data_IF_301188205474
#
_entry.id   IF_301188205474
#
_cell.length_a   1.000
_cell.length_b   1.000
_cell.length_c   1.000
_cell.angle_alpha   90.00
_cell.angle_beta   90.00
_cell.angle_gamma   90.00
#
_symmetry.space_group_name_H-M   'P 1'
#
loop_
_entity.id
_entity.type
_entity.pdbx_description
1 polymer ?
#
# COMPACT_ATOMS: atom_id res chain seq x y z
N UNK A 1 -11.87 6.11 -16.83
CA UNK A 1 -10.82 7.49 -15.98
C UNK A 1 -11.41 7.34 -14.49
N UNK A 2 -12.27 8.34 -14.35
CA UNK A 2 -12.42 8.62 -12.81
C UNK A 2 -13.21 7.74 -12.13
N UNK A 3 -13.78 6.55 -12.28
CA UNK A 3 -14.03 5.62 -11.52
C UNK A 3 -12.80 4.81 -11.40
N UNK A 4 -11.95 4.48 -11.64
CA UNK A 4 -10.55 3.87 -11.35
C UNK A 4 -10.13 4.66 -10.19
N UNK A 5 -9.59 5.93 -10.61
CA UNK A 5 -9.31 7.07 -9.71
C UNK A 5 -9.71 7.08 -8.19
N UNK A 6 -11.36 7.43 -8.40
CA UNK A 6 -11.63 7.28 -6.95
C UNK A 6 -11.69 5.81 -6.02
N UNK A 7 -11.51 4.37 -7.60
CA UNK A 7 -11.52 3.35 -6.49
C UNK A 7 -9.99 3.52 -5.78
N UNK A 8 -8.86 4.08 -6.59
CA UNK A 8 -7.60 4.03 -5.90
C UNK A 8 -7.61 5.00 -4.71
N UNK A 9 -8.02 6.11 -4.37
CA UNK A 9 -8.07 6.72 -3.28
C UNK A 9 -9.33 5.81 -2.38
N UNK A 10 -10.24 5.31 -2.47
CA UNK A 10 -10.81 4.56 -1.80
C UNK A 10 -9.76 3.51 -0.81
N UNK A 11 -9.00 3.12 -1.79
CA UNK A 11 -8.12 1.68 -1.63
C UNK A 11 -7.38 2.19 -0.39
N UNK A 12 -6.48 2.82 -1.50
CA UNK A 12 -5.26 3.98 -0.34
C UNK A 12 -5.91 4.80 1.59
N UNK A 13 -6.77 5.05 1.47
CA UNK A 13 -7.97 5.35 2.38
C UNK A 13 -7.41 3.93 3.64
N UNK A 14 -8.74 2.89 3.29
CA UNK A 14 -8.69 1.58 3.83
C UNK A 14 -7.53 1.21 4.13
N UNK A 15 -6.10 1.16 3.64
CA UNK A 15 -4.88 1.26 3.88
C UNK A 15 -4.30 1.59 4.88
N UNK A 16 -5.00 2.94 4.98
CA UNK A 16 -4.25 3.65 5.82
C UNK A 16 -4.58 3.62 7.54
N UNK A 17 -5.86 3.69 7.24
CA UNK A 17 -7.09 3.91 8.27
C UNK A 17 -6.25 1.57 9.14
N UNK A 18 -6.29 0.70 8.31
CA UNK A 18 -5.88 -0.65 8.60
C UNK A 18 -3.92 -0.52 9.23
N UNK A 19 -3.03 0.60 8.93
CA UNK A 19 -2.07 0.62 9.00
C UNK A 19 -2.23 1.19 10.37
N UNK A 20 -3.18 2.21 10.65
CA UNK A 20 -3.07 2.84 11.80
C UNK A 20 -3.35 2.20 12.86
N UNK A 21 -4.44 1.36 12.40
CA UNK A 21 -4.55 0.40 13.82
C UNK A 21 -3.71 -0.99 13.73
N UNK A 22 -3.30 -1.25 12.73
CA UNK A 22 -1.68 -2.65 13.29
C UNK A 22 -0.53 -2.18 13.11
N UNK A 23 0.20 -1.04 13.07
CA UNK A 23 1.33 -1.14 13.05
C UNK A 23 1.65 -0.71 14.51
N UNK A 24 3.30 -1.00 14.17
CA UNK A 24 3.76 -1.51 15.44
C UNK A 24 5.32 -1.44 15.37
N UNK A 25 5.93 -1.69 16.26
CA UNK A 25 7.59 -1.34 15.96
C UNK A 25 8.50 -2.54 14.99
N UNK A 26 7.51 -3.66 14.70
CA UNK A 26 8.46 -4.58 14.16
C UNK A 26 8.30 -4.32 12.09
N UNK A 27 6.86 -3.92 11.98
CA UNK A 27 6.45 -3.55 10.73
C UNK A 27 5.90 -2.06 10.38
N UNK A 28 6.80 -1.22 11.21
CA UNK A 28 6.45 0.28 11.40
C UNK A 28 7.45 0.70 9.60
N UNK A 29 8.93 0.27 9.62
CA UNK A 29 9.73 0.37 8.03
C UNK A 29 8.91 -0.39 6.85
N UNK A 30 7.81 -1.14 6.75
CA UNK A 30 6.82 -1.75 6.38
C UNK A 30 5.84 -1.07 5.86
N UNK A 31 4.80 -0.29 6.91
CA UNK A 31 4.45 0.38 6.76
C UNK A 31 4.56 1.72 5.90
N UNK A 32 5.79 2.06 6.18
CA UNK A 32 6.08 3.80 6.10
C UNK A 32 6.55 3.16 4.09
N UNK A 33 6.99 2.29 3.54
CA UNK A 33 6.84 2.30 2.23
C UNK A 33 5.64 2.04 1.68
N UNK A 34 4.39 1.15 2.42
CA UNK A 34 3.11 1.15 1.40
C UNK A 34 2.38 2.38 1.06
N UNK A 35 2.69 3.38 2.70
CA UNK A 35 2.38 4.78 2.32
C UNK A 35 2.75 5.14 1.01
N UNK A 36 4.43 5.11 1.25
CA UNK A 36 4.71 5.67 -0.12
C UNK A 36 4.68 5.83 -1.47
N UNK A 37 3.68 4.21 -1.70
CA UNK A 37 3.51 4.10 -3.07
C UNK A 37 2.55 4.71 -4.13
N UNK A 38 1.73 5.53 -3.75
CA UNK A 38 1.00 6.15 -3.96
C UNK A 38 1.88 7.53 -4.85
N UNK A 39 2.29 7.64 -3.98
CA UNK A 39 3.82 9.32 -5.00
C UNK A 39 4.39 8.50 -6.23
N UNK A 40 4.45 7.22 -6.48
CA UNK A 40 4.80 6.62 -7.43
C UNK A 40 3.88 6.52 -9.13
N UNK A 41 2.40 6.59 -8.22
CA UNK A 41 1.62 6.77 -9.22
C UNK A 41 1.40 8.04 -9.99
N UNK A 42 2.42 8.49 -11.31
CA UNK A 42 2.08 9.63 -11.96
C UNK A 42 1.82 9.81 -13.60
N UNK A 43 1.99 11.09 -13.94
CA UNK A 43 1.81 11.07 -15.34
C UNK A 43 0.25 11.00 -16.15
N UNK A 44 -0.30 10.56 -17.43
CA UNK A 44 -1.45 10.83 -17.58
C UNK A 44 -1.80 9.54 -18.65
N UNK A 45 -3.00 9.15 -19.05
CA UNK A 45 -3.53 8.49 -19.79
C UNK A 45 -3.05 6.59 -19.44
N UNK A 46 -1.94 6.44 -20.69
CA UNK A 46 -1.41 5.05 -20.60
C UNK A 46 0.14 4.64 -19.58
N UNK A 47 0.97 5.99 -18.91
CA UNK A 47 1.13 6.13 -18.52
C UNK A 47 0.75 5.72 -16.97
N UNK A 48 -0.12 6.19 -16.64
CA UNK A 48 -0.68 6.38 -15.38
C UNK A 48 -1.18 5.36 -15.23
N UNK A 49 -1.72 4.32 -16.37
CA UNK A 49 -2.60 3.42 -16.10
C UNK A 49 -1.50 1.84 -15.79
N UNK A 50 0.30 1.97 -16.55
CA UNK A 50 1.22 1.50 -16.09
C UNK A 50 2.07 1.45 -14.71
N UNK A 51 1.56 2.85 -14.39
CA UNK A 51 2.03 2.87 -12.92
C UNK A 51 1.47 2.00 -12.30
N UNK A 52 -0.13 2.11 -12.54
CA UNK A 52 -0.99 1.53 -11.66
C UNK A 52 -1.13 0.67 -11.27
N UNK A 53 -0.54 -0.27 -12.35
CA UNK A 53 -0.45 -1.61 -12.34
C UNK A 53 0.65 -1.90 -11.44
N UNK A 54 1.78 -1.74 -11.97
CA UNK A 54 2.87 -1.47 -11.29
C UNK A 54 3.01 -1.62 -9.71
N UNK A 55 2.53 -0.11 -9.11
CA UNK A 55 1.92 0.23 -7.55
C UNK A 55 1.29 -0.91 -6.92
N UNK A 56 0.37 -1.32 -7.56
CA UNK A 56 -0.52 -2.54 -7.29
C UNK A 56 0.40 -3.98 -7.00
N UNK A 57 1.41 -4.28 -7.78
CA UNK A 57 2.53 -5.37 -7.64
C UNK A 57 2.52 -5.42 -6.05
N UNK A 58 3.47 -3.70 -6.22
CA UNK A 58 4.73 -3.29 -4.98
C UNK A 58 3.68 -3.41 -3.92
N UNK A 59 2.30 -2.81 -3.48
CA UNK A 59 1.80 -3.05 -2.39
C UNK A 59 1.30 -4.46 -2.08
N UNK A 60 0.72 -5.47 -3.36
CA UNK A 60 0.94 -6.90 -2.90
C UNK A 60 1.72 -7.00 -1.94
N UNK A 61 2.85 -7.41 -2.49
CA UNK A 61 4.32 -7.74 -1.73
C UNK A 61 4.32 -7.05 -0.55
N UNK A 62 4.51 -5.86 -0.44
CA UNK A 62 4.96 -5.04 0.47
C UNK A 62 3.52 -5.43 1.72
N UNK A 63 2.58 -5.65 1.44
CA UNK A 63 1.19 -6.08 2.09
C UNK A 63 1.58 -7.48 3.37
N UNK A 64 2.08 -8.64 2.62
CA UNK A 64 2.45 -9.70 2.34
C UNK A 64 4.05 -9.67 3.75
N UNK A 65 4.79 -8.41 3.34
CA UNK A 65 5.54 -8.48 4.22
C UNK A 65 4.94 -7.88 5.31
N UNK A 66 4.56 -7.01 5.65
CA UNK A 66 3.88 -5.99 6.46
C UNK A 66 3.13 -7.20 7.56
N UNK A 67 2.42 -8.20 7.41
CA UNK A 67 1.76 -9.36 7.88
C UNK A 67 3.12 -9.61 8.75
N UNK A 68 3.85 -10.56 7.49
CA UNK A 68 4.99 -11.19 8.31
C UNK A 68 5.84 -10.47 9.21
N UNK A 69 5.73 -9.30 9.32
CA UNK A 69 6.65 -8.58 10.33
C UNK A 69 5.93 -8.26 11.42
N UNK A 70 4.19 -8.11 11.33
CA UNK A 70 3.60 -7.82 12.32
C UNK A 70 3.15 -9.06 13.36
N UNK A 71 3.04 -10.29 12.84
CA UNK A 71 2.77 -11.78 13.03
C UNK A 71 4.06 -12.23 13.98
N UNK A 72 5.25 -12.04 13.39
CA UNK A 72 6.31 -12.31 14.48
C UNK A 72 6.31 -11.86 15.95
N UNK A 73 5.57 -10.83 16.10
CA UNK A 73 5.12 -10.92 17.84
C UNK A 73 3.56 -11.16 18.62
N UNK A 74 2.67 -11.86 17.08
CA UNK A 74 2.17 -12.71 17.87
C UNK A 74 2.49 -14.31 18.14
N UNK A 75 3.52 -14.38 17.88
CA UNK A 75 4.01 -16.01 17.78
C UNK A 75 4.95 -16.02 18.83
N UNK A 76 5.40 -14.96 19.82
CA UNK A 76 6.70 -15.25 20.47
C UNK A 76 6.10 -14.28 22.15
#
# INVERSE_FOLDING_TARGET
ERKMERQLIEDYRLLVEEIADTVNQTNIEVAKKLLSLPEEIRGYGHVKEASVIQVRQSWRALLDQYSAAGAERKAA
#
